data_IF_927864510471
#
_entry.id   IF_927864510471
#
_cell.length_a   1.000
_cell.length_b   1.000
_cell.length_c   1.000
_cell.angle_alpha   90.00
_cell.angle_beta   90.00
_cell.angle_gamma   90.00
#
_symmetry.space_group_name_H-M   'P 1'
#
loop_
_entity.id
_entity.type
_entity.pdbx_description
1 polymer ?
#
# COMPACT_ATOMS: atom_id res chain seq x y z
N UNK A 1 -8.70 20.65 -44.56
CA UNK A 1 -9.19 19.19 -43.77
C UNK A 1 -8.71 18.18 -43.17
N UNK A 2 -9.08 18.10 -41.79
CA UNK A 2 -8.65 17.02 -40.67
C UNK A 2 -8.86 17.10 -39.25
N UNK A 3 -10.08 17.35 -39.35
CA UNK A 3 -10.33 17.96 -38.11
C UNK A 3 -10.69 15.91 -36.86
N UNK A 4 -9.83 15.33 -37.08
CA UNK A 4 -9.79 13.95 -35.99
C UNK A 4 -8.46 14.02 -34.92
N UNK A 5 -8.33 13.99 -33.84
CA UNK A 5 -9.11 13.06 -32.97
C UNK A 5 -8.94 13.96 -31.39
N UNK A 6 -9.79 14.53 -30.53
CA UNK A 6 -9.53 15.21 -29.22
C UNK A 6 -10.29 14.05 -28.24
N UNK A 7 -10.79 13.22 -28.95
CA UNK A 7 -11.45 12.18 -28.14
C UNK A 7 -10.80 10.81 -27.55
N UNK A 8 -9.81 10.22 -28.79
CA UNK A 8 -9.23 8.97 -28.22
C UNK A 8 -8.37 9.09 -27.15
N UNK A 9 -7.55 10.18 -26.96
CA UNK A 9 -6.88 10.30 -25.50
C UNK A 9 -7.38 9.94 -24.59
N UNK A 10 -8.64 10.25 -23.81
CA UNK A 10 -9.34 9.99 -22.32
C UNK A 10 -9.72 8.71 -22.31
N UNK A 11 -10.23 7.86 -23.32
CA UNK A 11 -10.27 6.26 -23.35
C UNK A 11 -9.09 5.43 -23.18
N UNK A 12 -8.29 5.99 -23.72
CA UNK A 12 -6.47 4.85 -23.42
C UNK A 12 -6.13 5.04 -22.02
N UNK A 13 -6.83 5.66 -21.30
CA UNK A 13 -6.13 5.95 -19.52
C UNK A 13 -6.31 4.93 -18.79
N UNK A 14 -7.43 3.74 -19.30
CA UNK A 14 -8.39 3.09 -18.63
C UNK A 14 -7.77 1.74 -18.15
N UNK A 15 -7.00 1.44 -18.74
CA UNK A 15 -5.93 -0.10 -18.95
C UNK A 15 -4.61 0.20 -18.65
N UNK A 16 -3.89 1.58 -18.04
CA UNK A 16 -2.37 1.64 -18.57
C UNK A 16 -1.75 0.86 -16.58
N UNK A 17 -0.55 0.17 -16.83
CA UNK A 17 -0.03 -0.41 -15.76
C UNK A 17 0.57 0.92 -14.44
N UNK A 18 0.46 2.14 -14.83
CA UNK A 18 0.20 3.33 -14.13
C UNK A 18 -0.75 3.21 -13.52
N UNK A 19 -2.55 3.36 -13.74
CA UNK A 19 -3.51 3.34 -12.74
C UNK A 19 -3.32 3.14 -11.22
N UNK A 20 -3.45 3.63 -10.32
CA UNK A 20 -2.72 3.64 -8.99
C UNK A 20 -2.01 3.39 -8.41
N UNK A 21 -0.68 3.84 -9.22
CA UNK A 21 0.83 4.91 -9.02
C UNK A 21 1.06 6.20 -9.53
N UNK A 22 -0.23 6.72 -9.94
CA UNK A 22 0.32 7.89 -10.41
C UNK A 22 -0.38 9.13 -9.46
N UNK A 23 0.28 10.26 -9.50
CA UNK A 23 -0.51 11.64 -8.80
C UNK A 23 -0.34 12.52 -9.60
N UNK A 24 -1.29 13.12 -9.63
CA UNK A 24 -1.92 14.64 -10.42
C UNK A 24 -0.88 15.76 -9.48
N UNK A 25 0.15 16.61 -10.33
CA UNK A 25 0.52 17.52 -9.25
C UNK A 25 -0.55 18.53 -9.33
N UNK A 26 -0.58 19.33 -8.45
CA UNK A 26 -1.44 20.36 -8.28
C UNK A 26 -1.06 21.46 -7.82
N UNK A 27 -1.14 22.66 -8.25
CA UNK A 27 -0.79 23.52 -7.94
C UNK A 27 0.57 23.94 -7.83
N UNK A 28 1.62 23.40 -9.02
CA UNK A 28 2.87 23.31 -9.10
C UNK A 28 3.55 22.21 -7.29
N UNK A 29 2.73 22.43 -6.52
CA UNK A 29 3.66 21.43 -5.63
C UNK A 29 3.78 20.35 -5.88
N UNK A 30 4.80 20.00 -6.36
CA UNK A 30 5.63 19.08 -6.36
C UNK A 30 5.91 17.70 -5.06
N UNK A 31 6.32 18.63 -4.52
CA UNK A 31 6.91 17.89 -2.68
C UNK A 31 5.89 17.03 -2.52
N UNK A 32 4.31 17.52 -2.09
CA UNK A 32 3.10 17.20 -1.83
C UNK A 32 3.00 15.96 -2.62
N UNK A 33 2.73 15.93 -3.73
CA UNK A 33 2.86 15.21 -5.02
C UNK A 33 3.15 13.68 -4.22
N UNK A 34 4.74 14.15 -4.34
CA UNK A 34 5.75 12.92 -3.73
C UNK A 34 5.27 12.12 -2.71
N UNK A 35 4.84 12.86 -1.95
CA UNK A 35 5.05 12.32 -0.59
C UNK A 35 3.37 11.69 -0.45
N UNK A 36 2.60 11.82 -1.39
CA UNK A 36 1.13 11.23 -1.71
C UNK A 36 1.28 9.85 -2.45
N UNK A 37 2.25 10.45 -3.10
CA UNK A 37 2.53 9.11 -4.08
C UNK A 37 3.71 8.11 -3.17
N UNK A 38 4.43 8.32 -2.08
CA UNK A 38 5.19 7.54 -1.49
C UNK A 38 4.21 6.77 -0.73
N UNK A 39 3.42 7.49 -0.03
CA UNK A 39 1.74 6.96 1.23
C UNK A 39 1.48 6.13 -0.03
N UNK A 40 0.87 6.08 -1.08
CA UNK A 40 0.31 5.15 -1.96
C UNK A 40 1.31 3.68 -1.91
N UNK A 41 2.53 3.95 -2.50
CA UNK A 41 3.82 2.77 -2.46
C UNK A 41 3.26 2.36 -1.89
N UNK A 42 3.59 2.59 -0.05
CA UNK A 42 4.07 2.06 0.60
C UNK A 42 2.77 1.12 1.45
N UNK A 43 1.52 1.97 1.27
CA UNK A 43 0.07 1.27 1.34
C UNK A 43 0.08 -0.31 0.43
N UNK A 44 0.51 0.18 -0.46
CA UNK A 44 0.37 -1.03 -1.90
C UNK A 44 1.38 -2.16 -1.70
N UNK A 45 2.25 -1.42 -0.16
CA UNK A 45 3.91 -2.69 -0.25
C UNK A 45 4.56 -3.12 -1.36
N UNK A 46 4.58 -1.92 -2.48
CA UNK A 46 5.58 -2.29 -3.56
C UNK A 46 7.25 -2.37 -3.49
N UNK A 47 7.41 -1.64 -2.29
CA UNK A 47 8.59 -1.07 -2.05
C UNK A 47 9.29 -3.08 -1.44
N UNK A 48 8.37 -3.04 -0.70
CA UNK A 48 8.21 -4.42 0.27
C UNK A 48 8.14 -5.99 -0.67
N UNK A 49 7.74 -5.93 -1.71
CA UNK A 49 7.73 -7.00 -2.63
C UNK A 49 8.85 -6.14 -3.57
N UNK A 50 9.46 -5.50 -3.70
CA UNK A 50 10.37 -5.85 -4.72
C UNK A 50 11.88 -6.03 -3.98
N UNK A 51 12.26 -5.80 -2.51
CA UNK A 51 13.13 -5.85 -1.71
C UNK A 51 12.97 -7.75 -1.83
N UNK A 52 11.79 -8.52 -1.54
CA UNK A 52 10.96 -9.60 -1.65
C UNK A 52 11.51 -10.64 -2.81
N UNK A 53 11.38 -9.88 -3.92
CA UNK A 53 11.52 -10.54 -4.98
C UNK A 53 12.42 -10.55 -5.50
N UNK A 54 13.89 -9.65 -5.75
CA UNK A 54 15.40 -9.46 -6.00
C UNK A 54 15.76 -10.66 -6.15
N UNK A 55 15.44 -11.69 -4.80
CA UNK A 55 16.66 -12.70 -5.48
C UNK A 55 14.88 -13.58 -5.28
N UNK A 56 15.69 -15.08 -5.75
CA UNK A 56 14.39 -16.26 -5.78
C UNK A 56 14.21 -16.93 -4.19
N UNK A 57 13.19 -16.92 -4.00
CA UNK A 57 13.13 -17.66 -2.38
C UNK A 57 12.42 -19.07 -2.46
N UNK A 58 12.98 -19.90 -2.24
CA UNK A 58 12.21 -21.07 -2.22
C UNK A 58 11.13 -21.51 -1.75
N UNK A 59 10.05 -22.14 -2.58
CA UNK A 59 8.58 -22.30 -2.22
C UNK A 59 8.37 -22.69 -1.23
N UNK A 60 9.26 -23.79 -0.23
CA UNK A 60 8.84 -24.06 1.45
C UNK A 60 9.43 -23.20 2.49
N UNK A 61 10.49 -22.56 1.76
CA UNK A 61 10.48 -21.28 2.67
C UNK A 61 9.91 -20.37 3.06
N UNK A 62 9.40 -19.84 1.71
CA UNK A 62 8.37 -18.69 1.76
C UNK A 62 6.85 -19.04 2.17
N UNK A 63 6.42 -20.37 2.27
CA UNK A 63 5.24 -20.59 3.27
C UNK A 63 5.68 -20.71 3.98
N UNK A 64 7.20 -21.40 5.20
CA UNK A 64 7.11 -21.09 6.43
C UNK A 64 7.12 -19.65 6.92
N UNK A 65 7.81 -18.36 6.00
CA UNK A 65 8.13 -17.07 5.84
C UNK A 65 6.73 -16.21 5.95
N UNK A 66 5.80 -16.82 5.07
CA UNK A 66 4.76 -16.56 5.34
C UNK A 66 3.13 -16.68 6.31
N UNK A 67 3.73 -18.29 6.73
CA UNK A 67 2.81 -18.84 8.26
C UNK A 67 3.25 -17.96 9.63
N UNK A 68 4.80 -17.89 9.22
CA UNK A 68 5.06 -16.63 10.75
C UNK A 68 4.72 -15.16 10.65
N UNK A 69 4.85 -14.82 9.53
CA UNK A 69 4.32 -13.44 8.98
C UNK A 69 2.90 -13.45 9.62
N UNK A 70 1.81 -13.80 8.98
CA UNK A 70 0.16 -14.07 9.64
C UNK A 70 0.70 -14.44 11.22
N UNK A 71 1.09 -15.04 11.53
CA UNK A 71 0.97 -15.27 13.06
C UNK A 71 1.53 -14.17 13.70
N UNK A 72 2.45 -13.55 13.58
CA UNK A 72 2.80 -12.21 13.47
C UNK A 72 2.07 -11.16 14.24
N UNK A 73 1.35 -11.02 13.15
CA UNK A 73 0.10 -9.67 12.95
C UNK A 73 -1.14 -10.24 13.65
N UNK A 74 -1.31 -11.52 13.53
CA UNK A 74 -2.64 -11.47 14.39
C UNK A 74 -2.39 -11.54 15.76
N UNK A 75 -1.13 -12.33 16.38
CA UNK A 75 -0.64 -11.89 17.58
C UNK A 75 -0.94 -10.48 18.41
N UNK A 76 -0.18 -9.91 17.73
CA UNK A 76 0.34 -8.18 17.83
C UNK A 76 -1.32 -7.33 17.73
N UNK A 77 -2.38 -8.30 17.05
CA UNK A 77 -3.58 -7.53 16.67
C UNK A 77 -4.34 -8.02 18.04
N UNK A 78 -3.91 -9.11 18.56
CA UNK A 78 -4.72 -9.52 19.95
C UNK A 78 -4.03 -9.07 20.93
N UNK A 79 -2.70 -8.45 21.09
CA UNK A 79 -2.08 -8.21 21.90
C UNK A 79 -2.69 -6.75 22.44
N UNK A 80 -2.99 -5.89 20.90
CA UNK A 80 -3.50 -4.43 21.10
C UNK A 80 -4.66 -4.51 21.50
N UNK A 81 -5.94 -5.31 20.84
CA UNK A 81 -7.34 -5.44 21.45
C UNK A 81 -7.21 -5.68 23.34
N UNK A 82 -6.27 -6.28 23.90
CA UNK A 82 -6.27 -6.52 25.30
C UNK A 82 -5.96 -5.14 25.75
N UNK A 83 -4.81 -5.15 25.21
CA UNK A 83 -4.60 -3.49 25.85
C UNK A 83 -5.23 -2.10 25.63
N UNK A 84 -6.04 -2.08 24.68
CA UNK A 84 -7.16 -1.34 24.19
C UNK A 84 -8.15 -1.61 25.58
N UNK A 85 -8.10 -2.87 25.70
CA UNK A 85 -9.78 -2.92 26.91
C UNK A 85 -9.01 -2.49 28.67
N UNK A 86 -7.88 -2.58 28.66
CA UNK A 86 -7.15 -2.39 29.97
C UNK A 86 -7.03 -0.96 30.26
N UNK A 87 -7.16 0.06 29.31
CA UNK A 87 -7.08 1.02 28.94
C UNK A 87 -8.39 1.66 29.09
N UNK A 88 -9.13 1.00 28.74
CA UNK A 88 -10.75 1.62 29.04
C UNK A 88 -11.16 1.37 29.97
N UNK A 89 -10.46 0.02 30.90
CA UNK A 89 -11.28 -0.06 32.21
C UNK A 89 -10.69 0.95 33.42
N UNK A 90 -9.06 1.49 33.14
CA UNK A 90 -8.58 2.26 33.77
C UNK A 90 -8.95 3.79 33.52
N UNK A 91 -9.18 4.30 32.31
CA UNK A 91 -9.81 5.30 31.85
C UNK A 91 -11.70 5.38 32.91
N UNK A 92 -12.13 4.51 32.63
CA UNK A 92 -13.57 4.54 33.94
C UNK A 92 -13.50 4.21 35.03
N UNK A 93 -11.69 4.61 35.77
CA UNK A 93 -11.89 4.94 36.87
C UNK A 93 -11.41 3.59 37.81
N UNK A 94 -11.43 1.96 37.54
CA UNK A 94 -11.12 1.19 38.06
C UNK A 94 -9.72 0.76 38.22
#
# INVERSE_FOLDING_TARGET
>A
MRVRSITLSILVVLTSAHLGRSVEVRNGNVGEALAQLQTILQRNRVQAEIRATSRHEKKGEKRRRLRSQRWRRRFAHEVRKKVQLVNEIRARGA
#
